data_IF_905625167767
#
_entry.id   IF_905625167767
#
_cell.length_a   1.000
_cell.length_b   1.000
_cell.length_c   1.000
_cell.angle_alpha   90.00
_cell.angle_beta   90.00
_cell.angle_gamma   90.00
#
_symmetry.space_group_name_H-M   'P 1'
#
loop_
_entity.id
_entity.type
_entity.pdbx_description
1 polymer ?
#
# COMPACT_ATOMS: atom_id res chain seq x y z
N UNK A 1 32.68 -29.20 -50.40
CA UNK A 1 31.83 -29.63 -49.48
C UNK A 1 30.74 -28.78 -48.32
N UNK A 2 29.25 -28.61 -48.73
CA UNK A 2 28.32 -27.82 -48.43
C UNK A 2 27.81 -27.96 -47.12
N UNK A 3 28.27 -29.66 -46.25
CA UNK A 3 27.79 -30.05 -45.31
C UNK A 3 27.96 -29.48 -43.77
N UNK A 4 29.14 -28.54 -43.70
CA UNK A 4 29.28 -28.12 -42.20
C UNK A 4 28.54 -26.65 -41.98
N UNK A 5 27.39 -25.66 -43.13
CA UNK A 5 26.84 -24.76 -42.33
C UNK A 5 24.93 -24.97 -42.25
N UNK A 6 25.01 -26.15 -41.95
CA UNK A 6 23.32 -26.97 -41.33
C UNK A 6 23.34 -27.43 -40.15
N UNK A 7 24.47 -27.66 -39.53
CA UNK A 7 24.60 -28.57 -37.92
C UNK A 7 24.99 -27.21 -36.95
N UNK A 8 26.03 -26.38 -37.28
CA UNK A 8 26.24 -25.42 -36.33
C UNK A 8 25.08 -24.09 -35.82
N UNK A 9 24.13 -24.69 -36.60
CA UNK A 9 22.71 -23.71 -36.57
C UNK A 9 21.46 -24.36 -35.29
N UNK A 10 22.09 -25.50 -35.42
CA UNK A 10 21.04 -26.26 -34.05
C UNK A 10 21.34 -25.76 -32.36
N UNK A 11 22.78 -25.47 -32.58
CA UNK A 11 23.31 -25.15 -30.99
C UNK A 11 23.22 -24.12 -30.59
N UNK A 12 23.07 -23.26 -31.54
CA UNK A 12 23.29 -21.46 -31.28
C UNK A 12 21.79 -20.83 -30.76
N UNK A 13 20.74 -21.92 -30.87
CA UNK A 13 19.49 -21.90 -30.24
C UNK A 13 19.46 -22.25 -28.50
N UNK A 14 20.16 -23.44 -28.29
CA UNK A 14 20.20 -23.46 -26.76
C UNK A 14 20.97 -22.90 -25.70
N UNK A 15 21.88 -21.97 -26.26
CA UNK A 15 22.89 -21.25 -25.19
C UNK A 15 22.32 -19.98 -25.13
N UNK A 16 20.83 -19.37 -26.18
CA UNK A 16 20.95 -18.05 -25.93
C UNK A 16 19.45 -18.31 -24.42
N UNK A 17 19.45 -19.50 -23.78
CA UNK A 17 18.30 -19.29 -23.11
C UNK A 17 18.87 -19.19 -21.35
N UNK A 18 19.93 -19.88 -21.42
CA UNK A 18 20.69 -19.62 -19.91
C UNK A 18 21.60 -17.94 -19.69
N UNK A 19 22.01 -17.17 -20.97
CA UNK A 19 23.00 -15.96 -20.24
C UNK A 19 21.78 -15.26 -20.42
N UNK A 20 20.40 -15.18 -19.95
CA UNK A 20 19.55 -13.67 -19.83
C UNK A 20 19.25 -14.22 -18.07
N UNK A 21 20.02 -14.97 -17.39
CA UNK A 21 19.38 -15.38 -15.90
C UNK A 21 20.76 -14.31 -15.15
N UNK A 22 21.68 -13.82 -15.74
CA UNK A 22 22.80 -13.31 -14.80
C UNK A 22 23.77 -12.58 -14.87
N UNK A 23 23.15 -11.14 -15.69
CA UNK A 23 23.38 -9.90 -15.84
C UNK A 23 22.61 -8.64 -15.14
N UNK A 24 21.75 -9.05 -14.01
CA UNK A 24 21.09 -8.35 -13.09
C UNK A 24 21.88 -7.40 -12.29
N UNK A 25 23.72 -7.37 -12.27
CA UNK A 25 24.38 -6.72 -11.70
C UNK A 25 25.27 -5.47 -11.93
N UNK A 26 25.74 -5.82 -12.92
CA UNK A 26 27.58 -5.00 -13.04
C UNK A 26 27.70 -4.31 -14.00
N UNK A 27 27.23 -3.10 -14.70
CA UNK A 27 27.56 -2.21 -16.07
C UNK A 27 26.89 -0.85 -15.65
N UNK A 28 26.61 -0.44 -13.90
CA UNK A 28 26.03 0.02 -13.20
C UNK A 28 26.65 1.83 -13.27
N UNK A 29 27.99 1.79 -13.49
CA UNK A 29 28.77 3.09 -12.93
C UNK A 29 29.55 3.84 -13.99
N UNK A 30 29.15 3.61 -15.28
CA UNK A 30 30.33 4.73 -15.95
C UNK A 30 29.68 5.75 -16.94
N UNK A 31 28.43 5.32 -17.56
CA UNK A 31 27.80 6.88 -18.05
C UNK A 31 27.29 7.61 -17.30
N UNK A 32 27.62 7.71 -16.42
CA UNK A 32 27.03 8.68 -14.76
C UNK A 32 27.23 9.99 -14.64
N UNK A 33 29.05 10.21 -16.14
CA UNK A 33 29.04 11.87 -15.21
C UNK A 33 29.03 12.86 -16.15
N UNK A 34 28.51 12.35 -17.72
CA UNK A 34 28.24 13.25 -18.82
C UNK A 34 26.95 13.53 -18.71
N UNK A 35 26.30 12.98 -18.19
CA UNK A 35 24.48 12.78 -18.29
C UNK A 35 24.17 13.95 -17.43
N UNK A 36 24.93 14.13 -15.86
CA UNK A 36 24.91 15.28 -14.84
C UNK A 36 24.92 16.39 -15.36
N UNK A 37 24.82 17.11 -16.51
CA UNK A 37 24.39 18.04 -16.80
C UNK A 37 23.03 18.63 -17.34
N UNK A 38 22.49 17.79 -18.21
CA UNK A 38 21.47 17.98 -18.85
C UNK A 38 20.13 17.23 -17.56
N UNK A 39 20.78 16.26 -16.73
CA UNK A 39 19.49 15.63 -15.78
C UNK A 39 19.98 17.14 -14.68
N UNK A 40 20.18 18.16 -14.41
CA UNK A 40 20.49 19.20 -13.45
C UNK A 40 18.66 19.57 -13.33
N UNK A 41 18.50 19.84 -14.85
CA UNK A 41 16.82 20.96 -15.23
C UNK A 41 16.21 19.43 -15.59
N UNK A 42 16.41 18.25 -15.70
CA UNK A 42 15.61 17.35 -15.38
C UNK A 42 15.44 16.45 -14.30
N UNK A 43 16.59 16.93 -13.57
CA UNK A 43 16.50 16.03 -11.91
C UNK A 43 15.54 17.06 -11.13
N UNK A 44 15.41 18.22 -11.48
CA UNK A 44 13.70 19.25 -11.33
C UNK A 44 12.42 18.53 -10.82
N UNK A 45 12.38 17.64 -12.95
CA UNK A 45 11.17 17.38 -13.06
C UNK A 45 11.29 15.59 -12.45
N UNK A 46 11.87 14.77 -12.39
CA UNK A 46 12.80 13.51 -11.98
C UNK A 46 12.35 13.55 -10.15
N UNK A 47 13.20 14.52 -9.71
CA UNK A 47 13.00 14.46 -7.74
C UNK A 47 11.10 15.00 -7.98
N UNK A 48 10.51 15.75 -8.78
CA UNK A 48 8.63 15.59 -8.51
C UNK A 48 8.16 13.94 -8.60
N UNK A 49 8.67 13.21 -9.60
CA UNK A 49 8.46 12.08 -9.88
C UNK A 49 8.74 11.31 -9.14
N UNK A 50 9.93 10.90 -8.41
CA UNK A 50 10.20 10.25 -7.28
C UNK A 50 9.76 10.58 -6.51
N UNK A 51 9.60 11.85 -6.02
CA UNK A 51 8.25 12.02 -4.90
C UNK A 51 6.86 11.43 -5.14
N UNK A 52 6.95 11.37 -6.68
CA UNK A 52 5.50 10.45 -7.12
C UNK A 52 5.27 9.28 -7.20
N UNK A 53 6.47 8.86 -7.02
CA UNK A 53 6.59 7.20 -6.35
C UNK A 53 6.89 7.07 -5.19
N UNK A 54 7.47 7.52 -4.53
CA UNK A 54 7.69 7.54 -2.95
C UNK A 54 6.33 8.13 -2.14
N UNK A 55 5.40 8.58 -3.11
CA UNK A 55 4.06 8.40 -2.84
C UNK A 55 3.37 7.35 -2.60
N UNK A 56 3.56 6.74 -4.04
CA UNK A 56 2.38 5.59 -4.88
C UNK A 56 3.05 4.43 -4.13
N UNK A 57 3.95 4.37 -2.89
CA UNK A 57 4.32 2.84 -2.35
C UNK A 57 3.73 3.30 -0.86
N UNK A 58 3.39 4.51 -0.35
CA UNK A 58 2.59 4.39 0.87
C UNK A 58 1.31 4.25 0.89
N UNK A 59 0.37 3.92 -0.52
CA UNK A 59 -0.98 3.35 -0.67
C UNK A 59 -1.33 2.15 -0.88
N UNK A 60 -0.58 1.01 -1.35
CA UNK A 60 -0.43 -0.02 -2.23
C UNK A 60 -1.29 -0.59 -1.47
N UNK A 61 -0.94 -1.49 -0.03
CA UNK A 61 -2.65 -2.12 0.37
C UNK A 61 -3.69 -1.78 0.39
N UNK A 62 -3.85 0.00 0.83
CA UNK A 62 -5.36 0.76 1.22
C UNK A 62 -6.07 0.75 0.19
N UNK A 63 -5.69 0.88 -1.33
CA UNK A 63 -5.82 0.43 -2.59
C UNK A 63 -6.56 -0.89 -2.89
N UNK A 64 -5.89 -1.98 -2.94
CA UNK A 64 -5.57 -2.87 -2.78
C UNK A 64 -7.38 -3.38 -1.85
N UNK A 65 -6.92 -3.44 -0.34
CA UNK A 65 -8.41 -3.63 0.03
C UNK A 65 -9.71 -2.60 -0.14
N UNK A 66 -9.59 -1.70 -0.67
CA UNK A 66 -10.86 -0.89 -1.44
C UNK A 66 -11.25 -1.80 -2.68
N UNK A 67 -10.71 -2.13 -3.33
CA UNK A 67 -10.88 -2.60 -4.84
C UNK A 67 -11.14 -4.13 -4.43
N UNK A 68 -11.12 -5.08 -3.07
CA UNK A 68 -11.46 -6.13 -2.49
C UNK A 68 -13.09 -5.79 -2.02
N UNK A 69 -13.20 -4.91 -1.38
CA UNK A 69 -14.40 -4.46 -0.89
C UNK A 69 -15.72 -4.01 -2.26
N UNK A 70 -14.86 -3.34 -3.23
CA UNK A 70 -15.52 -3.27 -4.29
C UNK A 70 -16.39 -4.23 -5.66
N UNK A 71 -15.30 -5.19 -5.33
CA UNK A 71 -15.84 -6.38 -5.89
C UNK A 71 -17.02 -7.14 -5.35
N UNK A 72 -16.93 -6.91 -3.93
CA UNK A 72 -18.05 -7.50 -3.21
C UNK A 72 -19.55 -6.67 -3.33
N UNK A 73 -19.42 -5.64 -3.86
CA UNK A 73 -20.80 -4.44 -4.22
C UNK A 73 -20.44 -3.74 -2.76
N UNK A 74 -19.30 -3.60 -1.90
CA UNK A 74 -19.37 -2.93 -0.97
C UNK A 74 -17.97 -1.87 -0.90
N UNK A 75 -18.03 -0.97 0.41
CA UNK A 75 -16.94 -0.13 0.74
C UNK A 75 -15.97 -0.75 1.94
N UNK A 76 -15.06 -0.11 1.96
CA UNK A 76 -14.43 0.25 3.14
C UNK A 76 -15.16 0.41 4.01
N UNK A 77 -15.16 -0.13 5.92
CA UNK A 77 -16.29 0.35 6.76
C UNK A 77 -15.72 2.10 7.31
N UNK A 78 -16.78 2.57 6.72
CA UNK A 78 -16.48 4.16 7.38
C UNK A 78 -17.78 4.13 8.77
N UNK A 79 -16.57 5.01 9.78
CA UNK A 79 -17.60 5.21 11.21
C UNK A 79 -18.04 6.39 11.39
N UNK A 80 -19.40 7.04 11.09
CA UNK A 80 -19.44 8.44 10.96
C UNK A 80 -20.21 8.86 12.51
N UNK A 81 -20.51 8.16 13.02
CA UNK A 81 -20.75 8.74 14.59
C UNK A 81 -20.29 7.53 15.43
N UNK A 82 -21.04 7.85 17.12
CA UNK A 82 -20.74 6.99 18.32
C UNK A 82 -21.21 6.06 18.25
N UNK A 83 -22.37 5.81 17.12
CA UNK A 83 -23.75 5.10 17.76
C UNK A 83 -23.49 3.70 16.56
N UNK A 84 -22.67 4.03 15.51
CA UNK A 84 -22.09 2.95 14.53
C UNK A 84 -21.20 2.10 14.93
N UNK A 85 -20.10 3.09 15.66
CA UNK A 85 -18.74 2.75 16.31
C UNK A 85 -19.14 1.66 17.16
N UNK A 86 -20.03 2.03 18.62
CA UNK A 86 -20.28 0.74 19.34
C UNK A 86 -20.85 -0.09 18.93
N UNK A 87 -22.00 0.07 17.74
CA UNK A 87 -22.38 -1.18 17.16
C UNK A 87 -21.42 -2.22 15.98
N UNK A 88 -20.55 -1.37 15.72
CA UNK A 88 -19.23 -2.63 15.35
C UNK A 88 -18.35 -3.26 16.58
N UNK A 89 -17.93 -2.56 16.81
CA UNK A 89 -17.40 -3.43 18.60
C UNK A 89 -17.76 -3.95 19.08
N UNK A 90 -19.27 -4.25 19.00
CA UNK A 90 -20.23 -4.99 19.36
C UNK A 90 -20.59 -6.61 18.76
N UNK A 91 -20.25 -6.26 17.33
CA UNK A 91 -20.12 -7.09 16.49
C UNK A 91 -18.76 -7.97 16.71
N UNK A 92 -17.49 -7.07 16.69
CA UNK A 92 -16.79 -7.73 16.50
C UNK A 92 -16.01 -8.59 17.70
N UNK A 93 -16.72 -8.16 18.77
CA UNK A 93 -16.27 -8.69 20.28
C UNK A 93 -17.26 -10.13 20.05
N UNK A 94 -18.57 -10.34 19.73
CA UNK A 94 -19.11 -11.41 19.25
C UNK A 94 -18.47 -12.62 18.53
N UNK A 95 -17.87 -11.98 17.52
CA UNK A 95 -16.80 -13.10 16.74
C UNK A 95 -15.44 -13.12 16.90
N UNK A 96 -14.65 -12.54 17.58
CA UNK A 96 -13.17 -12.79 17.50
C UNK A 96 -13.35 -13.20 18.78
N UNK A 97 -12.32 -14.12 19.05
CA UNK A 97 -11.69 -15.03 19.88
C UNK A 97 -10.29 -14.69 19.89
N UNK A 98 -9.70 -14.02 19.38
CA UNK A 98 -8.03 -13.90 18.86
C UNK A 98 -8.38 -12.75 19.32
N UNK A 99 -7.49 -12.55 20.37
CA UNK A 99 -7.15 -11.56 21.75
C UNK A 99 -6.24 -10.11 20.92
N UNK A 100 -5.71 -10.02 19.39
CA UNK A 100 -5.07 -9.45 19.41
C UNK A 100 -4.96 -8.90 17.83
N UNK A 101 -6.24 -9.29 17.36
CA UNK A 101 -6.71 -8.92 15.88
C UNK A 101 -6.05 -7.55 15.68
N UNK A 102 -6.10 -7.39 14.60
CA UNK A 102 -5.95 -5.59 13.70
C UNK A 102 -7.10 -5.47 12.49
N UNK A 103 -7.96 -4.94 12.68
CA UNK A 103 -8.73 -4.46 11.71
C UNK A 103 -8.91 -3.16 10.81
N UNK A 104 -8.56 -3.29 9.51
CA UNK A 104 -8.03 -1.81 9.19
C UNK A 104 -9.36 -1.39 8.51
N UNK A 105 -9.94 -0.19 8.21
CA UNK A 105 -10.95 0.37 7.98
C UNK A 105 -10.82 1.57 6.91
N UNK A 106 -11.85 2.00 6.65
CA UNK A 106 -12.00 3.28 5.26
C UNK A 106 -10.97 4.35 5.60
N UNK A 107 -10.87 4.95 6.60
CA UNK A 107 -9.93 6.07 6.91
C UNK A 107 -8.22 6.49 6.71
N UNK A 108 -7.89 7.12 5.70
CA UNK A 108 -6.32 7.55 6.03
C UNK A 108 -6.11 9.27 5.73
N UNK A 109 -5.07 9.27 6.23
CA UNK A 109 -4.31 10.86 6.29
C UNK A 109 -3.36 10.77 5.05
N UNK A 110 -3.29 10.09 3.82
CA UNK A 110 -2.24 9.82 3.38
C UNK A 110 -1.96 10.91 2.21
N UNK A 111 -3.21 11.59 2.36
CA UNK A 111 -3.39 13.11 0.83
C UNK A 111 -2.16 13.90 2.02
N UNK A 112 -2.75 14.03 3.39
CA UNK A 112 -2.24 15.02 4.34
C UNK A 112 -2.37 14.81 5.42
N UNK A 113 -0.93 14.57 6.30
CA UNK A 113 -0.72 14.24 7.59
C UNK A 113 -1.76 14.65 8.76
N UNK A 114 -2.25 14.07 9.85
CA UNK A 114 -3.18 14.79 10.17
C UNK A 114 -4.24 14.95 9.82
N UNK A 115 -5.08 15.61 8.61
CA UNK A 115 -6.23 15.30 8.16
C UNK A 115 -6.36 14.08 7.69
N UNK A 116 -7.13 13.25 8.55
CA UNK A 116 -7.91 11.85 8.22
C UNK A 116 -9.26 11.95 7.57
N UNK A 117 -9.16 11.82 6.29
CA UNK A 117 -10.84 11.48 5.36
C UNK A 117 -10.90 10.23 5.40
N UNK A 118 -12.15 9.68 4.98
CA UNK A 118 -13.07 8.28 4.45
C UNK A 118 -12.52 8.06 3.13
N UNK A 119 -11.82 6.74 2.67
CA UNK A 119 -11.51 6.60 1.26
C UNK A 119 -12.51 6.26 0.81
N UNK A 120 -13.98 5.84 1.10
CA UNK A 120 -14.90 6.06 -0.06
C UNK A 120 -15.70 7.45 -0.39
N UNK A 121 -16.29 7.50 0.87
CA UNK A 121 -16.99 9.15 0.32
C UNK A 121 -16.33 10.55 0.19
N UNK A 122 -14.90 10.24 0.50
CA UNK A 122 -13.94 11.87 0.69
C UNK A 122 -14.61 12.53 1.20
N UNK A 123 -14.67 11.77 2.57
CA UNK A 123 -15.43 13.53 3.41
C UNK A 123 -14.61 13.16 4.68
N UNK A 124 -14.04 14.26 5.55
CA UNK A 124 -13.59 14.44 6.58
C UNK A 124 -14.13 13.37 8.04
N UNK A 125 -13.18 13.20 8.99
CA UNK A 125 -13.66 12.53 10.10
C UNK A 125 -14.28 13.59 10.86
N UNK A 126 -15.60 13.40 10.97
CA UNK A 126 -16.60 14.45 12.28
C UNK A 126 -16.56 13.41 13.46
N UNK A 127 -15.88 12.32 13.46
CA UNK A 127 -16.25 11.22 14.78
C UNK A 127 -14.97 10.79 14.51
N UNK A 128 -14.55 10.39 15.92
CA UNK A 128 -13.01 9.79 16.12
C UNK A 128 -12.79 9.10 17.47
N UNK A 129 -12.81 7.66 17.52
CA UNK A 129 -12.43 6.94 18.42
C UNK A 129 -11.28 6.58 19.30
N UNK A 130 -10.24 7.10 18.96
CA UNK A 130 -8.59 6.99 18.73
C UNK A 130 -8.11 5.99 20.31
N UNK A 131 -7.56 5.26 20.13
CA UNK A 131 -6.26 4.80 21.38
C UNK A 131 -5.68 5.29 22.38
N UNK A 132 -4.66 4.82 23.01
CA UNK A 132 -4.00 6.07 24.27
C UNK A 132 -3.07 6.85 23.04
N UNK A 133 -2.61 7.90 22.99
CA UNK A 133 -1.98 8.69 22.23
C UNK A 133 -2.20 8.35 20.49
N UNK A 134 -3.08 8.15 19.91
CA UNK A 134 -3.04 7.96 18.65
C UNK A 134 -3.91 9.26 17.92
N UNK A 135 -3.89 9.19 16.70
CA UNK A 135 -2.34 9.00 15.92
C UNK A 135 -1.42 9.23 16.39
N UNK A 136 -0.17 8.18 16.14
CA UNK A 136 0.90 8.36 17.02
C UNK A 136 2.10 9.00 15.72
N UNK A 137 1.58 8.47 14.69
CA UNK A 137 2.44 8.35 13.49
C UNK A 137 3.71 8.24 13.38
N UNK A 138 3.64 6.81 13.83
CA UNK A 138 5.41 5.63 14.27
C UNK A 138 6.15 6.00 12.78
N UNK A 139 6.99 6.65 12.97
CA UNK A 139 8.58 6.97 12.17
C UNK A 139 8.02 7.27 11.03
N UNK A 140 7.44 8.11 10.80
CA UNK A 140 6.31 8.89 9.95
C UNK A 140 5.96 7.93 8.66
N UNK A 141 5.47 6.87 9.38
CA UNK A 141 4.63 6.51 8.10
C UNK A 141 3.00 5.30 8.49
N UNK A 142 2.80 5.49 9.18
CA UNK A 142 1.27 5.06 9.80
C UNK A 142 0.19 6.47 8.92
N UNK A 143 -0.63 6.03 8.09
CA UNK A 143 -1.51 6.77 7.33
C UNK A 143 -2.59 5.62 7.63
N UNK A 144 -2.79 4.90 7.63
CA UNK A 144 -4.03 3.87 7.64
C UNK A 144 -5.36 3.98 9.04
N UNK A 145 -6.52 3.58 9.06
CA UNK A 145 -6.77 3.89 10.08
C UNK A 145 -7.43 2.33 10.64
N UNK A 146 -6.61 1.61 11.72
CA UNK A 146 -7.46 0.16 12.22
C UNK A 146 -8.13 0.24 13.40
N UNK A 147 -8.75 -0.86 13.87
CA UNK A 147 -9.03 -0.70 14.86
C UNK A 147 -8.17 -1.99 15.63
N UNK A 148 -7.60 -2.01 16.94
CA UNK A 148 -7.15 -2.87 17.39
C UNK A 148 -8.00 -3.58 18.76
N UNK A 149 -7.45 -4.91 18.56
CA UNK A 149 -8.79 -6.10 19.55
C UNK A 149 -8.39 -5.41 20.83
N UNK A 150 -7.15 -5.55 21.11
CA UNK A 150 -5.77 -5.96 22.42
C UNK A 150 -6.29 -4.13 22.95
N UNK A 151 -7.01 -3.06 22.59
CA UNK A 151 -7.60 -1.94 23.45
C UNK A 151 -8.70 -1.87 23.08
N UNK A 152 -10.02 -2.89 22.92
CA UNK A 152 -10.89 -2.93 22.62
C UNK A 152 -11.83 -2.02 21.65
N UNK A 153 -11.02 -2.45 20.60
CA UNK A 153 -11.26 -1.84 19.20
C UNK A 153 -10.70 -0.56 19.16
N UNK A 154 -10.01 0.48 19.59
CA UNK A 154 -10.42 1.71 19.61
C UNK A 154 -9.30 1.88 18.53
N UNK A 155 -9.37 3.53 17.63
CA UNK A 155 -8.94 3.35 16.94
C UNK A 155 -7.24 3.85 16.85
N UNK A 156 -6.16 2.89 16.07
CA UNK A 156 -4.91 3.75 15.55
C UNK A 156 -4.75 4.03 14.42
N UNK A 157 -3.81 4.78 14.11
CA UNK A 157 -2.67 5.02 12.49
C UNK A 157 -1.81 3.11 12.46
N UNK A 158 -1.97 2.55 10.99
CA UNK A 158 -1.02 2.07 10.99
C UNK A 158 -0.30 2.08 9.52
N UNK A 159 0.97 1.29 9.36
CA UNK A 159 1.60 1.44 7.96
C UNK A 159 0.38 0.91 6.93
N UNK A 160 0.10 1.62 6.19
CA UNK A 160 -0.74 1.56 4.90
C UNK A 160 -0.56 -0.10 4.40
N UNK A 161 0.64 0.08 4.21
CA UNK A 161 0.81 -2.00 3.71
C UNK A 161 1.56 -2.83 4.56
N UNK A 162 0.94 -2.88 5.99
CA UNK A 162 0.92 -4.18 6.61
C UNK A 162 -0.30 -4.86 6.58
N UNK A 163 -0.12 -6.01 6.67
CA UNK A 163 -0.73 -7.40 6.16
C UNK A 163 -1.66 -7.48 7.52
N UNK A 164 -3.03 -6.91 7.47
CA UNK A 164 -4.13 -7.54 8.87
C UNK A 164 -5.29 -7.87 8.36
N UNK A 165 -5.99 -8.23 8.46
CA UNK A 165 -8.07 -7.85 8.33
C UNK A 165 -8.18 -6.58 8.04
N UNK A 166 -9.14 -7.29 7.28
CA UNK A 166 -9.97 -5.39 6.83
C UNK A 166 -11.79 -5.74 7.12
N UNK A 167 -12.41 -4.69 6.87
CA UNK A 167 -13.42 -4.79 7.23
C UNK A 167 -14.13 -4.41 5.86
N UNK A 168 -15.16 -4.81 5.63
CA UNK A 168 -15.94 -3.99 4.22
C UNK A 168 -17.20 -3.72 4.66
N UNK A 169 -18.00 -2.68 4.29
CA UNK A 169 -19.35 -2.48 4.84
C UNK A 169 -20.11 -2.43 3.21
N UNK A 170 -21.49 -3.13 3.12
CA UNK A 170 -22.00 -2.85 2.55
C UNK A 170 -23.54 -2.01 2.81
N UNK A 171 -24.30 -1.62 2.28
CA UNK A 171 -25.80 -0.52 2.27
C UNK A 171 -26.67 -1.37 1.92
N UNK A 172 -27.23 -1.92 2.89
CA UNK A 172 -28.68 -2.30 2.37
C UNK A 172 -29.83 -1.87 2.22
#
# INVERSE_FOLDING_TARGET
>A
MRSVNLEMRSVNLEMRSVNLEMKCVNLEMRSVNLEMRSLNHEMRSVNLEMRSVNLEMKCVNLEMRSLHCRALHAALLEIPDAETNEFVKGHLKSRDGVTNTIYFIGATDIAKEGNWEWNGSKTPLVFTDWGHRQPDHLNHTENCLALRHAEGFKWHDYPCHDHHRFICAAER
#
